data_IF_873802548433
#
_entry.id   IF_873802548433
#
_cell.length_a   1.000
_cell.length_b   1.000
_cell.length_c   1.000
_cell.angle_alpha   90.00
_cell.angle_beta   90.00
_cell.angle_gamma   90.00
#
_symmetry.space_group_name_H-M   'P 1'
#
loop_
_entity.id
_entity.type
_entity.pdbx_description
1 polymer ?
#
# COMPACT_ATOMS: atom_id res chain seq x y z
N UNK A 1 1.58 -14.17 -13.05
CA UNK A 1 1.83 -12.31 -12.90
C UNK A 1 2.90 -12.11 -12.13
N UNK A 2 3.80 -12.94 -11.90
CA UNK A 2 5.10 -12.44 -10.86
C UNK A 2 6.01 -11.15 -11.57
N UNK A 3 6.18 -10.93 -12.81
CA UNK A 3 6.71 -9.41 -13.26
C UNK A 3 6.03 -8.62 -13.14
N UNK A 4 4.48 -8.33 -12.97
CA UNK A 4 3.86 -7.42 -12.70
C UNK A 4 4.12 -6.93 -11.57
N UNK A 5 4.92 -8.16 -9.96
CA UNK A 5 4.96 -7.51 -8.88
C UNK A 5 6.20 -7.41 -9.10
N UNK A 6 6.80 -5.82 -7.98
CA UNK A 6 8.03 -6.20 -7.48
C UNK A 6 7.93 -5.86 -6.14
N UNK A 7 9.93 -5.88 -5.88
CA UNK A 7 9.94 -6.18 -4.02
C UNK A 7 10.04 -4.25 -3.85
N UNK A 8 9.15 -3.91 -3.03
CA UNK A 8 8.78 -2.40 -2.56
C UNK A 8 9.14 -2.05 -0.98
N UNK A 9 9.77 -1.12 -0.53
CA UNK A 9 9.72 -0.92 0.67
C UNK A 9 8.79 -0.05 0.84
N UNK A 10 7.75 -0.30 2.15
CA UNK A 10 6.46 0.01 2.24
C UNK A 10 6.53 0.64 3.84
N UNK A 11 6.59 1.60 4.12
CA UNK A 11 6.54 2.25 5.26
C UNK A 11 4.79 3.03 5.74
N UNK A 12 4.53 2.34 6.47
CA UNK A 12 2.78 3.03 7.03
C UNK A 12 3.07 3.82 8.02
N UNK A 13 2.75 4.96 7.69
CA UNK A 13 2.38 6.37 8.69
C UNK A 13 1.15 6.51 9.40
N UNK A 14 0.48 6.75 10.67
CA UNK A 14 -0.97 7.11 10.83
C UNK A 14 -1.04 8.88 10.02
N UNK A 15 -2.26 8.80 10.10
CA UNK A 15 -2.24 10.18 9.34
C UNK A 15 -2.56 11.69 10.09
N UNK A 16 -3.11 10.20 11.55
CA UNK A 16 -3.48 12.09 12.81
C UNK A 16 -3.82 13.21 11.99
N UNK A 17 -2.55 13.94 12.52
CA UNK A 17 -2.74 15.69 11.88
C UNK A 17 -1.83 15.73 10.84
N UNK A 18 -0.93 15.17 10.00
CA UNK A 18 -0.26 14.95 9.08
C UNK A 18 -0.92 15.18 7.63
N UNK A 19 -0.29 16.09 6.82
CA UNK A 19 -0.43 16.12 5.49
C UNK A 19 0.08 15.50 4.81
N UNK A 20 -0.70 14.83 3.29
CA UNK A 20 0.87 14.05 2.19
C UNK A 20 1.74 15.31 1.98
N UNK A 21 1.64 16.25 1.63
CA UNK A 21 3.05 17.26 2.09
C UNK A 21 3.60 17.18 3.03
N UNK A 22 3.27 17.14 3.96
CA UNK A 22 4.25 16.91 5.10
C UNK A 22 5.21 15.80 5.36
N UNK A 23 4.55 14.33 4.91
CA UNK A 23 4.68 13.46 4.89
C UNK A 23 5.92 13.25 3.52
N UNK A 24 5.51 13.51 2.40
CA UNK A 24 6.54 13.85 1.14
C UNK A 24 7.65 14.38 1.45
N UNK A 25 7.40 15.70 2.00
CA UNK A 25 8.90 16.52 2.30
C UNK A 25 9.64 15.80 3.54
N UNK A 26 9.35 14.90 4.50
CA UNK A 26 9.91 14.10 5.20
C UNK A 26 11.00 13.17 4.25
N UNK A 27 10.55 12.43 3.43
CA UNK A 27 10.52 11.47 2.85
C UNK A 27 11.80 11.36 1.27
N UNK A 28 11.34 12.38 0.54
CA UNK A 28 11.94 12.89 -0.89
C UNK A 28 13.27 12.88 -0.89
N UNK A 29 13.82 12.92 -0.14
CA UNK A 29 15.18 13.04 -0.11
C UNK A 29 16.11 11.47 0.17
N UNK A 30 15.07 10.78 0.90
CA UNK A 30 15.48 9.34 1.63
C UNK A 30 14.95 8.30 0.52
N UNK A 31 14.83 8.32 -0.55
CA UNK A 31 14.24 7.17 -1.63
C UNK A 31 13.16 6.80 -1.96
N UNK A 32 11.93 7.77 -1.38
CA UNK A 32 10.94 7.82 -1.30
C UNK A 32 10.67 7.57 -2.87
N UNK A 33 9.33 7.01 -3.09
CA UNK A 33 8.76 6.49 -4.42
C UNK A 33 7.86 7.24 -4.99
N UNK A 34 7.13 6.86 -4.03
CA UNK A 34 5.25 7.55 -4.01
C UNK A 34 4.62 7.34 -2.75
N UNK A 35 3.95 8.38 -2.36
CA UNK A 35 3.18 8.53 -0.95
C UNK A 35 1.40 8.42 -1.68
N UNK A 36 0.73 7.63 -0.79
CA UNK A 36 -0.32 7.11 -1.16
C UNK A 36 -1.10 7.67 0.14
N UNK A 37 -2.41 8.40 -0.15
CA UNK A 37 -3.22 8.69 1.08
C UNK A 37 -4.20 7.18 1.12
N UNK A 38 -4.03 6.78 2.10
CA UNK A 38 -5.13 5.50 2.62
C UNK A 38 -6.06 5.61 3.29
N UNK A 39 -6.48 7.41 3.57
CA UNK A 39 -7.45 7.82 4.59
C UNK A 39 -7.52 7.81 5.79
N UNK A 40 -6.93 6.88 6.54
CA UNK A 40 -6.72 6.53 7.92
C UNK A 40 -4.97 6.71 8.31
N UNK A 41 -4.03 6.35 6.96
CA UNK A 41 -2.70 6.43 7.12
C UNK A 41 -2.16 7.25 5.70
N UNK A 42 -0.87 7.21 5.08
CA UNK A 42 -0.21 7.47 4.08
C UNK A 42 0.79 5.84 4.13
N UNK A 43 0.77 5.22 2.79
CA UNK A 43 1.69 4.51 2.55
C UNK A 43 2.24 5.22 1.96
N UNK A 44 4.25 5.04 2.49
CA UNK A 44 5.33 5.21 1.48
C UNK A 44 5.91 4.58 0.83
N UNK A 45 6.26 4.48 -0.52
CA UNK A 45 6.54 3.50 -1.77
C UNK A 45 7.52 3.88 -1.65
N UNK A 46 8.97 2.20 -1.28
CA UNK A 46 10.56 3.04 -2.30
C UNK A 46 11.01 1.92 -2.47
N UNK A 47 12.40 2.11 -3.24
CA UNK A 47 13.17 0.81 -3.75
C UNK A 47 13.31 -0.58 -1.95
N UNK A 48 13.52 -1.57 -2.67
CA UNK A 48 13.64 -2.39 -1.35
C UNK A 48 14.42 -2.50 -0.37
N UNK A 49 15.84 -1.98 -1.22
CA UNK A 49 16.89 -1.06 -0.65
C UNK A 49 16.84 -0.11 0.42
N UNK A 50 15.70 0.86 -0.34
CA UNK A 50 15.72 1.96 0.62
C UNK A 50 15.22 2.28 1.89
N UNK A 51 14.19 1.21 2.10
CA UNK A 51 13.11 0.76 3.46
C UNK A 51 13.86 1.40 4.22
N UNK A 52 14.99 1.19 4.63
CA UNK A 52 15.96 1.81 6.15
C UNK A 52 15.78 3.14 5.83
N UNK A 53 16.60 4.09 4.98
CA UNK A 53 16.44 5.29 5.15
C UNK A 53 15.30 6.05 5.06
N UNK A 54 14.38 5.11 4.10
CA UNK A 54 13.00 6.08 4.53
C UNK A 54 11.99 5.80 5.87
N UNK A 55 12.24 5.07 6.56
CA UNK A 55 11.69 4.85 7.58
C UNK A 55 12.20 5.61 8.91
N UNK A 56 13.78 5.93 8.62
CA UNK A 56 14.68 6.68 9.16
C UNK A 56 14.46 8.52 9.02
N UNK A 57 13.99 8.51 7.97
CA UNK A 57 13.57 9.96 7.41
C UNK A 57 12.10 10.66 8.37
N UNK A 58 11.08 9.43 8.31
CA UNK A 58 9.95 9.51 9.20
C UNK A 58 10.39 9.60 10.31
N UNK A 59 11.22 9.15 11.15
CA UNK A 59 11.87 9.22 12.42
C UNK A 59 12.53 10.56 12.47
N UNK A 60 13.24 10.45 11.96
CA UNK A 60 13.67 12.04 12.11
C UNK A 60 13.14 13.35 11.96
N UNK A 61 11.66 13.21 11.43
CA UNK A 61 10.89 14.15 10.81
C UNK A 61 9.66 14.33 12.30
N UNK A 62 10.58 13.24 13.10
CA UNK A 62 9.38 13.50 14.47
C UNK A 62 7.96 12.55 14.34
N UNK A 63 8.10 11.53 12.99
CA UNK A 63 6.57 10.94 12.64
C UNK A 63 6.82 9.67 13.66
N UNK A 64 5.95 9.12 13.76
CA UNK A 64 6.12 7.52 13.99
C UNK A 64 5.36 6.52 12.89
N UNK A 65 5.62 5.32 12.88
CA UNK A 65 5.44 4.51 11.91
C UNK A 65 4.28 3.30 12.20
N UNK A 66 3.73 2.74 11.66
CA UNK A 66 3.30 1.76 12.41
C UNK A 66 3.79 0.19 11.70
N UNK A 67 4.60 0.22 10.41
CA UNK A 67 4.91 -1.00 9.65
C UNK A 67 6.07 -0.25 9.46
N UNK A 68 7.06 -1.05 8.83
CA UNK A 68 8.46 -0.75 7.40
C UNK A 68 8.94 -2.49 7.65
N UNK A 69 8.08 -2.51 5.94
CA UNK A 69 8.93 -3.79 5.64
C UNK A 69 8.72 -4.16 4.35
N UNK A 70 9.32 -4.70 3.55
CA UNK A 70 9.49 -5.23 2.34
C UNK A 70 7.89 -6.35 1.52
N UNK A 71 7.72 -5.98 1.02
CA UNK A 71 6.07 -5.63 0.26
C UNK A 71 6.12 -6.74 -1.58
N UNK A 72 5.37 -7.22 -2.09
CA UNK A 72 5.24 -7.08 -3.32
C UNK A 72 3.71 -6.18 -3.40
N UNK A 73 4.37 -5.21 -4.81
CA UNK A 73 3.35 -4.14 -5.32
C UNK A 73 3.53 -4.11 -6.52
N UNK A 74 2.05 -4.24 -7.07
CA UNK A 74 1.80 -4.54 -8.56
C UNK A 74 2.63 -3.11 -9.42
N UNK A 75 3.03 -3.66 -10.18
CA UNK A 75 3.70 -2.41 -11.31
C UNK A 75 2.49 -1.59 -11.93
N UNK A 76 1.68 -2.30 -12.49
CA UNK A 76 -0.11 -1.94 -13.05
C UNK A 76 -1.06 -2.15 -12.72
N UNK A 77 -1.87 -1.43 -12.14
CA UNK A 77 -3.26 -1.77 -11.08
C UNK A 77 -4.40 -2.03 -12.34
N UNK A 78 -5.67 -2.88 -12.45
CA UNK A 78 -6.78 -2.84 -13.51
C UNK A 78 -7.79 -2.64 -12.45
N UNK A 79 -8.39 -1.85 -13.14
CA UNK A 79 -9.67 -0.71 -12.13
C UNK A 79 -10.59 -2.17 -12.66
N UNK A 80 -11.76 -2.25 -11.38
CA UNK A 80 -13.20 -3.10 -11.50
C UNK A 80 -14.23 -2.31 -11.13
N UNK A 81 -15.26 -3.09 -12.03
CA UNK A 81 -16.68 -2.59 -11.97
C UNK A 81 -17.26 -3.57 -10.86
N UNK A 82 -18.32 -3.00 -10.26
CA UNK A 82 -18.98 -3.27 -8.92
C UNK A 82 -18.98 -5.15 -9.07
N UNK A 83 -19.60 -5.43 -10.13
CA UNK A 83 -19.83 -6.78 -10.15
C UNK A 83 -18.44 -7.89 -10.30
N UNK A 84 -17.33 -7.33 -11.06
CA UNK A 84 -15.84 -7.17 -11.04
C UNK A 84 -15.27 -7.24 -9.57
N UNK A 85 -15.50 -6.61 -9.00
CA UNK A 85 -15.30 -6.20 -7.52
C UNK A 85 -16.34 -7.45 -6.64
N UNK A 86 -17.53 -7.33 -6.45
CA UNK A 86 -17.51 -8.37 -5.47
C UNK A 86 -17.12 -9.95 -5.68
N UNK A 87 -17.11 -10.04 -7.23
CA UNK A 87 -16.65 -11.70 -7.99
C UNK A 87 -14.93 -11.76 -7.30
N UNK A 88 -14.22 -10.62 -6.97
CA UNK A 88 -12.88 -10.88 -6.99
C UNK A 88 -12.69 -11.07 -5.38
N UNK A 89 -13.26 -10.08 -4.80
CA UNK A 89 -13.00 -10.18 -3.24
C UNK A 89 -13.77 -11.15 -2.28
N UNK A 90 -14.85 -12.12 -3.09
CA UNK A 90 -15.28 -13.38 -2.79
C UNK A 90 -14.34 -14.64 -2.99
N UNK A 91 -13.94 -14.51 -4.17
CA UNK A 91 -12.37 -15.50 -4.31
C UNK A 91 -11.13 -14.92 -3.23
N UNK A 92 -10.65 -13.79 -3.18
CA UNK A 92 -10.03 -13.58 -1.77
C UNK A 92 -10.38 -14.28 -0.44
N UNK A 93 -11.72 -13.92 -0.31
CA UNK A 93 -12.06 -13.97 1.00
C UNK A 93 -11.83 -15.75 1.41
N UNK A 94 -12.24 -16.73 -0.14
CA UNK A 94 -12.26 -17.87 -0.25
C UNK A 94 -10.64 -18.84 0.03
N UNK A 95 -10.02 -17.46 -0.36
CA UNK A 95 -8.46 -18.32 -0.52
C UNK A 95 -8.30 -17.92 0.68
N UNK A 96 -8.38 -16.68 1.15
CA UNK A 96 -7.78 -16.37 3.29
C UNK A 96 -8.77 -17.47 3.87
N UNK A 97 -9.76 -18.15 3.68
CA UNK A 97 -9.85 -19.01 4.33
C UNK A 97 -9.40 -20.14 4.10
N UNK A 98 -8.50 -20.29 2.79
CA UNK A 98 -7.44 -21.99 3.46
C UNK A 98 -6.38 -21.53 4.07
N UNK A 99 -5.94 -22.68 5.10
CA UNK A 99 -5.07 -22.75 5.96
C UNK A 99 -3.33 -22.76 5.48
N UNK A 100 -3.45 -23.54 4.15
CA UNK A 100 -2.34 -23.92 3.40
C UNK A 100 -1.77 -22.35 2.79
N UNK A 101 -2.67 -21.39 2.54
CA UNK A 101 -2.25 -20.39 1.84
C UNK A 101 -2.03 -18.74 2.62
N UNK A 102 -0.67 -18.51 2.51
CA UNK A 102 -0.03 -17.23 3.54
C UNK A 102 -0.11 -15.55 2.96
N UNK A 103 -0.06 -15.59 1.85
CA UNK A 103 -0.42 -14.68 1.12
C UNK A 103 -1.28 -14.20 -0.11
N UNK A 104 -2.01 -13.31 0.15
CA UNK A 104 -2.95 -13.23 -1.43
C UNK A 104 -2.36 -11.70 -1.80
N UNK A 105 -1.61 -11.77 -3.16
CA UNK A 105 -1.59 -11.00 -4.06
C UNK A 105 -2.59 -10.16 -5.24
N UNK A 106 -3.04 -9.00 -5.28
CA UNK A 106 -3.45 -8.99 -6.58
C UNK A 106 -3.30 -7.58 -6.80
N UNK A 107 -3.74 -7.30 -8.44
CA UNK A 107 -3.43 -6.23 -8.58
C UNK A 107 -4.65 -5.10 -9.58
N UNK A 108 -5.94 -5.63 -9.10
CA UNK A 108 -6.85 -4.61 -8.96
C UNK A 108 -7.05 -3.57 -8.18
N UNK A 109 -7.88 -2.15 -9.02
CA UNK A 109 -7.99 -1.17 -8.44
C UNK A 109 -9.60 -1.09 -8.40
N UNK A 110 -10.38 -0.60 -7.08
CA UNK A 110 -11.37 -0.30 -7.17
C UNK A 110 -11.91 1.40 -6.42
N UNK A 111 -12.53 2.11 -7.29
CA UNK A 111 -12.90 4.01 -6.71
C UNK A 111 -13.83 3.66 -5.36
N UNK A 112 -13.73 4.70 -4.67
CA UNK A 112 -14.41 4.87 -3.66
C UNK A 112 -16.07 4.86 -4.04
N UNK A 113 -16.11 4.82 -5.13
CA UNK A 113 -17.54 4.63 -5.76
C UNK A 113 -18.02 3.49 -5.86
N UNK A 114 -16.70 2.72 -6.26
CA UNK A 114 -17.68 1.01 -6.86
C UNK A 114 -17.51 0.50 -5.44
N UNK A 115 -16.59 1.06 -4.08
CA UNK A 115 -16.27 0.42 -2.79
C UNK A 115 -17.68 0.49 -2.22
N UNK A 116 -18.25 1.60 -2.57
CA UNK A 116 -19.62 2.21 -1.78
C UNK A 116 -21.15 0.99 -2.09
N UNK A 117 -20.60 1.07 -3.25
CA UNK A 117 -21.55 0.19 -4.00
C UNK A 117 -21.70 -1.94 -3.95
N UNK A 118 -20.90 -1.87 -3.21
CA UNK A 118 -20.38 -2.94 -2.84
C UNK A 118 -20.00 -3.60 -1.42
N UNK A 119 -20.03 -2.61 -0.50
CA UNK A 119 -20.71 -2.47 0.83
C UNK A 119 -22.28 -2.68 1.04
#
# INVERSE_FOLDING_TARGET
VSYLFNRKGVVIVPKGELTEDDVLMAVLDAGAEEVNDLGESFQIISEATDLVAVRDAVRAAGMEYESADVSWIPSVTVPLDAEGARKVFKLIEALEDSDDVQNVYANFDVSDEVLAEVG
#
